data_IF_053454734166
#
_entry.id   IF_053454734166
#
_cell.length_a   1.000
_cell.length_b   1.000
_cell.length_c   1.000
_cell.angle_alpha   90.00
_cell.angle_beta   90.00
_cell.angle_gamma   90.00
#
_symmetry.space_group_name_H-M   'P 1'
#
loop_
_entity.id
_entity.type
_entity.pdbx_description
1 polymer ?
#
# COMPACT_ATOMS: atom_id res chain seq x y z
N UNK A 1 20.05 -0.66 82.35
CA UNK A 1 20.90 -1.54 81.36
C UNK A 1 20.27 -1.68 80.12
N UNK A 2 20.98 -1.79 78.85
CA UNK A 2 20.63 -2.31 77.44
C UNK A 2 19.45 -1.56 76.67
N UNK A 3 19.67 0.07 76.31
CA UNK A 3 19.92 -0.40 74.77
C UNK A 3 18.95 -1.68 74.05
N UNK A 4 18.65 -0.86 72.85
CA UNK A 4 17.94 -1.63 71.57
C UNK A 4 16.45 -1.49 70.72
N UNK A 5 16.79 -1.22 69.43
CA UNK A 5 15.87 -1.70 68.43
C UNK A 5 14.23 -1.75 68.33
N UNK A 6 13.96 -1.72 67.50
CA UNK A 6 14.12 -1.27 66.28
C UNK A 6 13.06 0.10 65.20
N UNK A 7 13.34 0.36 64.20
CA UNK A 7 12.51 1.19 63.20
C UNK A 7 11.62 0.34 62.52
N UNK A 8 10.39 0.27 62.25
CA UNK A 8 9.82 0.04 60.62
C UNK A 8 8.31 0.54 60.61
N UNK A 9 7.57 1.50 59.88
CA UNK A 9 6.22 1.47 59.79
C UNK A 9 5.88 0.51 58.57
N UNK A 10 5.20 -0.09 58.75
CA UNK A 10 4.65 -0.78 57.57
C UNK A 10 3.60 -0.72 56.81
N UNK A 11 3.68 0.58 55.93
CA UNK A 11 2.06 0.82 55.10
C UNK A 11 1.90 -0.13 54.17
N UNK A 12 0.74 -0.70 53.52
CA UNK A 12 0.42 -1.73 53.04
C UNK A 12 0.50 -1.16 51.98
N UNK A 13 0.97 -1.88 50.36
CA UNK A 13 1.14 -1.45 49.34
C UNK A 13 -0.18 -2.14 48.55
N UNK A 14 -1.70 -1.51 48.52
CA UNK A 14 -2.75 -1.94 47.38
C UNK A 14 -1.95 -1.34 45.71
N UNK A 15 -1.83 -2.42 45.14
CA UNK A 15 -1.51 -2.54 43.97
C UNK A 15 -2.92 -3.03 43.47
N UNK A 16 -3.47 -1.95 42.38
CA UNK A 16 -4.67 -1.96 41.59
C UNK A 16 -3.86 -2.24 39.92
N UNK A 17 -4.60 -3.00 39.64
CA UNK A 17 -4.38 -3.90 38.18
C UNK A 17 -5.07 -2.79 37.15
N UNK A 18 -4.12 -2.40 36.80
CA UNK A 18 -4.24 -1.51 35.28
C UNK A 18 -4.76 -1.92 34.09
N UNK A 19 -6.09 -1.78 33.93
CA UNK A 19 -6.41 -2.01 32.90
C UNK A 19 -5.74 -1.91 31.33
N UNK A 20 -5.69 -2.13 30.03
CA UNK A 20 -4.84 -2.05 28.75
C UNK A 20 -5.16 -0.90 28.29
N UNK A 21 -5.09 0.66 28.51
CA UNK A 21 -4.70 1.52 27.62
C UNK A 21 -4.24 1.73 26.68
N UNK A 22 -5.84 1.82 25.50
CA UNK A 22 -4.71 2.30 24.29
C UNK A 22 -4.60 3.35 24.56
N UNK A 23 -3.04 3.29 24.12
CA UNK A 23 -1.96 4.34 24.03
C UNK A 23 -2.46 5.50 23.01
N UNK A 24 -3.11 6.74 23.88
CA UNK A 24 -3.13 7.92 22.53
C UNK A 24 -2.08 8.55 22.41
N UNK A 25 -2.09 8.49 20.87
CA UNK A 25 -1.04 9.37 19.92
C UNK A 25 -0.92 10.21 20.53
N UNK A 26 0.77 11.40 20.86
CA UNK A 26 0.73 12.18 21.67
C UNK A 26 0.18 13.61 20.57
N UNK A 27 -0.29 14.48 20.92
CA UNK A 27 -0.71 15.60 19.79
C UNK A 27 0.42 16.06 19.56
N UNK A 28 1.20 16.22 19.11
CA UNK A 28 2.67 16.63 18.97
C UNK A 28 3.77 16.99 17.91
N UNK A 29 3.33 16.49 17.11
CA UNK A 29 4.64 16.19 15.43
C UNK A 29 3.64 16.60 14.48
N UNK A 30 2.63 17.01 14.17
CA UNK A 30 1.28 16.79 13.23
C UNK A 30 1.87 18.33 12.18
N UNK A 31 2.66 19.34 12.52
CA UNK A 31 3.50 20.37 11.82
C UNK A 31 4.65 19.51 11.13
N UNK A 32 5.29 18.80 11.91
CA UNK A 32 7.01 18.63 11.79
C UNK A 32 6.69 17.53 10.68
N UNK A 33 5.37 16.67 10.85
CA UNK A 33 5.28 15.58 9.58
C UNK A 33 4.93 16.32 7.91
N UNK A 34 4.39 17.44 7.77
CA UNK A 34 3.80 18.13 7.13
C UNK A 34 4.87 18.90 6.63
N UNK A 35 5.74 19.26 7.63
CA UNK A 35 7.08 20.48 7.46
C UNK A 35 8.06 19.61 6.77
N UNK A 36 8.84 18.27 7.04
CA UNK A 36 9.42 17.28 6.46
C UNK A 36 8.58 16.89 5.29
N UNK A 37 7.81 16.65 5.04
CA UNK A 37 7.21 15.61 4.02
C UNK A 37 6.86 17.26 2.78
N UNK A 38 7.31 18.53 2.97
CA UNK A 38 7.65 19.36 2.15
C UNK A 38 8.71 19.43 1.82
N UNK A 39 9.36 19.59 2.68
CA UNK A 39 11.12 19.29 2.06
C UNK A 39 11.31 18.25 1.68
N UNK A 40 11.06 16.98 1.79
CA UNK A 40 11.45 16.19 0.92
C UNK A 40 10.73 16.26 -0.43
N UNK A 41 9.25 16.34 -0.56
CA UNK A 41 8.87 17.48 -1.94
C UNK A 41 9.56 18.25 -2.83
N UNK A 42 10.35 19.27 -2.08
CA UNK A 42 10.90 20.11 -2.59
C UNK A 42 12.25 19.92 -3.09
N UNK A 43 13.26 18.85 -2.41
CA UNK A 43 14.07 18.11 -2.60
C UNK A 43 13.94 16.97 -4.27
N UNK A 44 12.32 16.52 -4.02
CA UNK A 44 12.22 16.07 -5.35
C UNK A 44 11.70 16.84 -6.32
N UNK A 45 11.70 18.28 -6.27
CA UNK A 45 10.98 19.11 -7.50
C UNK A 45 10.06 19.03 -8.06
N UNK A 46 8.69 18.96 -6.89
CA UNK A 46 7.65 19.50 -7.03
C UNK A 46 6.99 20.58 -5.97
N UNK A 47 8.00 21.77 -6.43
CA UNK A 47 7.43 23.18 -6.06
C UNK A 47 6.14 23.82 -6.19
N UNK A 48 5.62 23.33 -7.36
CA UNK A 48 4.05 24.00 -7.58
C UNK A 48 3.04 22.79 -6.46
N UNK A 49 3.42 21.82 -6.21
CA UNK A 49 2.73 21.14 -5.51
C UNK A 49 2.30 21.44 -4.34
N UNK A 50 3.90 21.82 -4.11
CA UNK A 50 4.06 22.15 -2.61
C UNK A 50 3.25 23.79 -2.22
N UNK A 51 3.56 24.73 -3.19
CA UNK A 51 3.06 25.96 -3.04
C UNK A 51 1.55 25.58 -3.42
N UNK A 52 0.85 25.00 -3.75
CA UNK A 52 -0.79 24.19 -3.84
C UNK A 52 -1.18 24.33 -2.06
N UNK A 53 -0.44 23.29 -1.67
CA UNK A 53 -0.30 22.91 -0.61
C UNK A 53 -0.19 24.04 0.52
N UNK A 54 0.72 25.22 0.52
CA UNK A 54 0.59 26.20 1.14
C UNK A 54 -0.65 26.95 1.07
N UNK A 55 -0.78 27.66 -0.24
CA UNK A 55 -2.27 28.08 -0.69
C UNK A 55 -3.45 27.58 0.16
N UNK A 56 -3.61 26.65 0.43
CA UNK A 56 -4.59 25.59 0.35
C UNK A 56 -4.52 25.64 2.01
N UNK A 57 -3.74 25.99 2.71
CA UNK A 57 -3.03 25.71 4.33
C UNK A 57 -3.53 26.77 4.96
N UNK A 58 -3.47 28.09 4.06
CA UNK A 58 -4.02 29.82 4.85
C UNK A 58 -5.37 29.79 4.65
N UNK A 59 -6.15 28.24 4.68
CA UNK A 59 -7.67 28.67 4.07
C UNK A 59 -8.42 27.61 5.49
N UNK A 60 -7.57 26.41 5.05
CA UNK A 60 -8.42 25.53 5.75
C UNK A 60 -7.06 23.98 6.15
N UNK A 61 -6.91 23.92 7.38
CA UNK A 61 -6.21 22.84 7.63
C UNK A 61 -6.05 21.39 6.54
N UNK A 62 -5.11 20.85 5.75
CA UNK A 62 -4.77 19.49 5.27
C UNK A 62 -5.31 18.46 5.87
N UNK A 63 -5.90 17.39 5.65
CA UNK A 63 -5.68 15.88 6.46
C UNK A 63 -4.77 15.53 6.56
N UNK A 64 -4.66 15.18 7.77
CA UNK A 64 -3.66 13.88 8.60
C UNK A 64 -3.63 12.57 7.66
N UNK A 65 -2.82 11.46 7.88
CA UNK A 65 -3.31 10.53 7.35
C UNK A 65 -2.96 10.34 6.10
N UNK A 66 -2.18 10.64 5.06
CA UNK A 66 -2.42 10.92 3.92
C UNK A 66 -1.56 10.99 3.13
N UNK A 67 -1.80 9.80 1.81
CA UNK A 67 -0.99 9.90 0.51
C UNK A 67 -0.61 11.13 -0.37
N UNK A 68 -0.37 11.65 -0.76
CA UNK A 68 -0.35 12.83 -1.81
C UNK A 68 0.20 12.00 -3.16
N UNK A 69 -0.32 12.25 -4.46
CA UNK A 69 -0.33 11.79 -5.47
C UNK A 69 -0.28 12.89 -6.35
N UNK A 70 1.20 13.33 -6.57
CA UNK A 70 1.77 14.93 -6.97
C UNK A 70 1.99 14.55 -8.36
N UNK A 71 0.77 15.81 -9.24
CA UNK A 71 1.72 15.45 -10.98
C UNK A 71 2.56 16.97 -10.55
N UNK A 72 4.34 15.95 -11.58
CA UNK A 72 5.13 16.92 -11.10
C UNK A 72 5.05 18.62 -12.19
N UNK A 73 5.52 19.71 -12.09
CA UNK A 73 5.93 21.18 -11.97
C UNK A 73 5.31 21.20 -13.52
N UNK A 74 6.13 20.30 -14.52
CA UNK A 74 5.73 20.89 -16.06
C UNK A 74 3.92 20.20 -16.21
N UNK A 75 4.04 19.53 -15.43
CA UNK A 75 2.12 19.15 -15.63
C UNK A 75 1.28 20.34 -15.20
N UNK A 76 1.79 20.58 -13.57
CA UNK A 76 0.66 21.51 -13.51
C UNK A 76 1.16 22.91 -13.47
N UNK A 77 1.95 23.36 -14.48
CA UNK A 77 2.09 24.84 -15.97
C UNK A 77 1.68 24.59 -16.83
N UNK A 78 0.81 23.73 -17.13
CA UNK A 78 -0.01 23.51 -18.15
C UNK A 78 -1.44 23.48 -17.87
N UNK A 79 -1.63 22.89 -16.43
CA UNK A 79 -3.22 22.67 -15.98
C UNK A 79 -3.73 23.71 -15.64
N UNK A 80 -5.09 24.22 -15.66
CA UNK A 80 -6.00 25.66 -15.85
C UNK A 80 -6.64 25.37 -14.79
N UNK A 81 -6.59 25.88 -13.15
CA UNK A 81 -7.05 25.59 -12.38
C UNK A 81 -8.02 26.87 -11.68
N UNK A 82 -9.24 26.79 -11.54
CA UNK A 82 -10.17 27.75 -11.39
C UNK A 82 -9.51 28.74 -10.11
N UNK A 83 -10.29 29.82 -9.88
CA UNK A 83 -10.18 30.24 -8.34
C UNK A 83 -11.21 29.48 -7.49
N UNK A 84 -10.53 29.52 -6.11
CA UNK A 84 -10.85 28.43 -4.88
C UNK A 84 -10.97 27.34 -5.17
N UNK A 85 -10.71 26.31 -6.38
CA UNK A 85 -10.88 24.96 -5.95
C UNK A 85 -9.52 24.42 -6.03
N UNK A 86 -8.26 25.13 -5.82
CA UNK A 86 -7.10 24.41 -5.14
C UNK A 86 -7.28 23.17 -3.48
N UNK A 87 -8.11 23.45 -2.72
CA UNK A 87 -8.18 22.59 -1.69
C UNK A 87 -8.72 21.10 -2.42
N UNK A 88 -9.73 21.50 -3.40
CA UNK A 88 -10.40 20.23 -3.83
C UNK A 88 -9.59 19.28 -5.21
N UNK A 89 -8.98 20.56 -5.58
CA UNK A 89 -7.67 19.56 -6.67
C UNK A 89 -6.98 18.70 -5.85
N UNK A 90 -6.32 19.65 -4.65
CA UNK A 90 -5.75 18.36 -3.70
C UNK A 90 -5.98 17.43 -2.81
N UNK A 91 -7.42 17.25 -2.57
CA UNK A 91 -7.66 16.19 -2.05
C UNK A 91 -8.48 14.92 -3.08
N UNK A 92 -8.62 15.81 -4.48
CA UNK A 92 -8.64 14.44 -5.25
C UNK A 92 -7.22 13.84 -5.60
N UNK A 93 -6.37 14.90 -5.41
CA UNK A 93 -4.76 14.49 -5.70
C UNK A 93 -4.07 13.93 -4.08
N UNK A 94 -5.09 13.18 -3.35
CA UNK A 94 -4.38 12.58 -2.16
C UNK A 94 -5.80 10.99 -1.39
N UNK A 95 -4.98 10.34 -1.12
CA UNK A 95 -5.66 8.79 -0.65
C UNK A 95 -5.87 9.59 1.02
N UNK A 96 -7.22 9.01 1.78
CA UNK A 96 -7.13 9.24 2.94
C UNK A 96 -6.68 8.13 4.34
N UNK A 97 -5.09 7.86 3.69
CA UNK A 97 -4.43 7.09 4.47
C UNK A 97 -2.88 6.99 3.88
N UNK A 98 -1.79 6.94 4.91
CA UNK A 98 -0.67 7.06 4.68
C UNK A 98 0.05 5.91 3.68
N UNK A 99 0.20 5.67 3.11
CA UNK A 99 0.28 4.58 1.52
C UNK A 99 1.55 4.76 1.40
N UNK A 100 2.89 3.55 1.40
CA UNK A 100 3.81 3.80 0.40
C UNK A 100 3.46 2.66 -0.55
N UNK A 101 4.41 2.87 -1.54
CA UNK A 101 4.09 2.01 -2.66
C UNK A 101 4.53 0.64 -2.59
N UNK A 102 5.02 0.07 -1.54
CA UNK A 102 4.85 -1.20 -1.24
C UNK A 102 2.94 -1.90 -0.80
N UNK A 103 2.72 -0.66 0.15
CA UNK A 103 1.40 -1.36 -0.05
C UNK A 103 0.25 -1.08 -1.11
N UNK A 104 0.63 -0.19 -2.19
CA UNK A 104 -0.30 -0.16 -2.76
C UNK A 104 0.31 -1.48 -4.41
N UNK A 105 1.54 -1.58 -4.38
CA UNK A 105 1.75 -2.60 -5.45
C UNK A 105 1.05 -3.78 -4.78
N UNK A 106 0.38 -4.01 -3.40
CA UNK A 106 -0.40 -4.89 -3.22
C UNK A 106 -1.83 -5.47 -4.11
N UNK A 107 -2.35 -3.82 -4.12
CA UNK A 107 -3.70 -3.94 -4.79
C UNK A 107 -4.11 -3.93 -5.86
N UNK A 108 -4.80 -5.46 -6.19
CA UNK A 108 -5.27 -5.53 -7.30
C UNK A 108 -5.66 -5.09 -8.51
N UNK A 109 -5.01 -5.07 -9.55
CA UNK A 109 -6.44 -4.37 -10.94
C UNK A 109 -7.46 -4.60 -10.82
N UNK A 110 -8.35 -3.57 -10.48
CA UNK A 110 -9.60 -3.29 -10.93
C UNK A 110 -10.43 -2.92 -9.51
N UNK A 111 -9.35 -2.52 -8.52
CA UNK A 111 -9.80 -2.18 -7.01
C UNK A 111 -10.70 -1.03 -7.34
N UNK A 112 -10.84 -0.33 -6.51
CA UNK A 112 -11.60 1.36 -6.73
C UNK A 112 -11.63 1.12 -5.13
N UNK A 113 -10.36 2.75 -4.86
CA UNK A 113 -10.50 3.37 -3.50
C UNK A 113 -10.65 4.22 -3.65
N UNK A 114 -11.16 5.18 -2.38
CA UNK A 114 -11.53 6.55 -2.12
C UNK A 114 -10.29 6.97 -2.50
N UNK A 115 -10.73 9.13 -2.87
CA UNK A 115 -9.92 9.46 -2.41
C UNK A 115 -10.15 10.89 -1.23
N UNK A 116 -9.48 11.68 -1.06
CA UNK A 116 -9.98 12.62 -0.13
C UNK A 116 -10.95 13.59 -0.22
N UNK A 117 -11.17 13.62 -1.90
CA UNK A 117 -12.57 14.30 -2.43
C UNK A 117 -13.37 13.53 -2.22
N UNK A 118 -14.83 13.34 -1.56
CA UNK A 118 -16.05 13.27 -1.16
C UNK A 118 -16.42 12.73 -2.75
N UNK A 119 -17.15 11.23 -2.38
CA UNK A 119 -17.33 10.15 -3.85
C UNK A 119 -16.31 9.97 -4.75
N UNK A 120 -15.11 10.66 -5.22
CA UNK A 120 -13.95 10.51 -6.12
C UNK A 120 -13.55 9.16 -5.64
N UNK A 121 -13.44 8.61 -6.34
CA UNK A 121 -13.16 7.51 -6.71
C UNK A 121 -11.57 6.84 -7.40
N UNK A 122 -10.56 6.26 -6.94
CA UNK A 122 -9.06 5.71 -7.66
C UNK A 122 -9.18 4.77 -8.33
N UNK A 123 -9.41 4.07 -9.09
CA UNK A 123 -9.15 3.00 -9.91
C UNK A 123 -7.55 2.98 -10.47
N UNK A 124 -7.14 1.14 -9.59
CA UNK A 124 -6.29 0.45 -9.43
C UNK A 124 -6.22 0.34 -10.78
N UNK A 125 -5.18 0.30 -11.41
CA UNK A 125 -4.23 -0.70 -12.68
C UNK A 125 -2.79 -1.19 -12.56
N UNK A 126 -2.52 -1.69 -11.55
CA UNK A 126 -1.35 -2.51 -10.76
C UNK A 126 -0.57 -3.49 -11.81
N UNK A 127 0.04 -3.44 -13.28
CA UNK A 127 0.96 -3.96 -14.15
C UNK A 127 2.12 -4.08 -13.15
N UNK A 128 2.39 -4.73 -11.98
CA UNK A 128 3.84 -4.65 -11.47
C UNK A 128 4.41 -3.02 -11.29
N UNK A 129 4.95 -3.14 -10.43
CA UNK A 129 5.84 -2.07 -10.47
C UNK A 129 6.67 -0.68 -11.08
N UNK A 130 6.80 -1.19 -12.25
CA UNK A 130 7.30 -0.44 -13.44
C UNK A 130 6.18 0.45 -14.26
N UNK A 131 4.57 -0.31 -13.74
CA UNK A 131 3.50 0.12 -14.78
C UNK A 131 2.15 -0.11 -13.78
N UNK A 132 2.50 0.55 -12.67
CA UNK A 132 1.46 1.00 -11.56
C UNK A 132 0.59 2.29 -11.99
N UNK A 133 -0.73 2.49 -11.87
CA UNK A 133 -1.29 3.11 -12.53
C UNK A 133 -2.54 3.57 -11.65
N UNK A 134 -2.69 4.99 -11.30
CA UNK A 134 -4.34 5.42 -10.82
C UNK A 134 -5.06 6.14 -11.76
N UNK A 135 -6.04 5.49 -11.76
CA UNK A 135 -7.51 6.31 -12.85
C UNK A 135 -6.52 6.75 -14.37
N UNK A 136 -5.49 5.67 -14.69
CA UNK A 136 -4.61 5.36 -15.86
C UNK A 136 -3.41 6.77 -16.00
N UNK A 137 -3.39 7.14 -14.82
CA UNK A 137 -2.04 8.24 -14.66
C UNK A 137 -1.40 7.34 -14.23
N UNK A 138 0.50 7.30 -14.73
CA UNK A 138 1.22 6.41 -13.86
C UNK A 138 1.79 7.08 -12.76
N UNK A 139 2.22 6.18 -11.70
CA UNK A 139 3.04 6.09 -10.73
C UNK A 139 4.36 6.62 -11.50
N UNK A 140 5.60 7.98 -11.30
CA UNK A 140 6.74 8.12 -11.86
C UNK A 140 7.77 8.09 -10.77
N UNK A 141 7.39 8.34 -9.56
CA UNK A 141 8.30 8.60 -8.64
C UNK A 141 7.55 7.78 -6.92
N UNK A 142 7.88 7.03 -6.95
CA UNK A 142 7.09 6.38 -5.88
C UNK A 142 8.01 6.63 -4.46
N UNK A 143 7.35 6.88 -3.13
CA UNK A 143 8.58 6.70 -2.04
C UNK A 143 8.87 7.94 -1.49
N UNK A 144 8.41 9.55 -1.94
CA UNK A 144 8.77 10.28 -1.95
C UNK A 144 8.92 11.18 -0.92
N UNK A 145 8.12 10.86 0.48
CA UNK A 145 7.68 11.57 1.36
C UNK A 145 8.12 9.97 2.79
N UNK A 146 9.14 9.85 2.97
CA UNK A 146 9.69 8.95 3.70
C UNK A 146 9.55 8.46 5.45
N UNK A 147 9.86 10.61 5.36
CA UNK A 147 10.81 10.09 6.84
C UNK A 147 9.77 11.05 8.10
N UNK A 148 8.16 11.52 7.62
CA UNK A 148 7.55 11.11 8.21
C UNK A 148 6.32 10.14 8.42
N UNK A 149 5.22 9.82 9.19
CA UNK A 149 4.43 8.68 9.45
C UNK A 149 3.01 9.36 9.27
N UNK A 150 2.72 10.12 9.01
CA UNK A 150 1.16 10.51 8.88
C UNK A 150 0.76 11.10 6.65
N UNK A 151 2.24 11.36 6.74
CA UNK A 151 1.83 11.93 5.26
C UNK A 151 2.99 10.91 4.27
N UNK A 152 2.41 10.61 3.25
CA UNK A 152 3.19 9.56 2.21
C UNK A 152 2.92 10.69 0.77
N UNK A 153 4.06 10.65 0.22
CA UNK A 153 3.65 10.92 -1.40
C UNK A 153 4.59 10.41 -2.35
N UNK A 154 4.19 10.13 -3.48
CA UNK A 154 4.07 10.02 -4.42
C UNK A 154 4.24 10.49 -6.03
N UNK A 155 4.67 10.67 -6.88
CA UNK A 155 4.76 11.50 -8.01
C UNK A 155 3.77 10.81 -9.19
N UNK A 156 3.47 11.43 -9.83
CA UNK A 156 2.61 10.78 -11.06
C UNK A 156 2.79 11.78 -12.55
N UNK A 157 2.58 11.10 -13.17
CA UNK A 157 2.81 11.52 -14.42
C UNK A 157 1.25 12.19 -15.46
N UNK A 158 0.67 12.28 -14.69
CA UNK A 158 -0.55 13.17 -15.05
C UNK A 158 -1.18 13.79 -13.83
N UNK A 159 -2.65 14.65 -14.12
CA UNK A 159 -3.74 15.65 -13.20
C UNK A 159 -4.60 14.33 -13.49
N UNK A 160 -5.29 14.06 -12.23
CA UNK A 160 -6.12 13.22 -11.95
C UNK A 160 -7.87 14.48 -12.19
N UNK A 161 -8.35 14.42 -13.24
CA UNK A 161 -9.10 15.05 -14.05
C UNK A 161 -10.31 14.67 -12.88
N UNK A 162 -11.30 15.79 -12.89
CA UNK A 162 -12.76 15.79 -12.36
C UNK A 162 -13.33 14.73 -13.04
N UNK A 163 -13.81 13.81 -12.53
CA UNK A 163 -14.83 12.90 -13.09
C UNK A 163 -16.29 13.64 -12.53
N UNK A 164 -16.70 13.93 -14.27
CA UNK A 164 -18.04 14.36 -14.32
C UNK A 164 -19.02 13.01 -13.90
N UNK A 165 -19.38 12.47 -12.63
CA UNK A 165 -20.39 11.72 -12.13
C UNK A 165 -21.51 12.18 -13.17
N UNK A 166 -21.54 11.06 -14.28
CA UNK A 166 -22.42 10.94 -15.13
C UNK A 166 -23.36 9.72 -13.97
N UNK A 167 -24.50 11.02 -13.33
CA UNK A 167 -25.86 10.51 -13.35
C UNK A 167 -26.60 9.90 -13.93
N UNK A 168 -25.97 8.82 -14.86
CA UNK A 168 -26.44 7.91 -15.71
C UNK A 168 -27.73 7.38 -14.76
N UNK A 169 -29.07 7.57 -15.05
CA UNK A 169 -30.16 7.53 -13.97
C UNK A 169 -30.48 5.58 -14.69
N UNK A 170 -29.65 5.04 -13.91
CA UNK A 170 -29.67 3.55 -14.02
C UNK A 170 -30.35 2.89 -12.70
N UNK A 171 -31.75 2.73 -12.98
CA UNK A 171 -32.74 2.19 -11.69
C UNK A 171 -32.03 1.80 -11.41
N UNK A 172 -32.20 1.40 -9.54
CA UNK A 172 -31.70 1.29 -8.44
C UNK A 172 -31.49 -0.30 -8.48
N UNK A 173 -30.94 -1.35 -9.40
CA UNK A 173 -30.78 -2.37 -8.72
C UNK A 173 -30.10 -3.16 -7.35
N UNK A 174 -31.01 -3.76 -6.64
CA UNK A 174 -30.61 -3.97 -4.94
C UNK A 174 -29.15 -4.48 -4.88
N UNK A 175 -28.53 -3.76 -4.08
CA UNK A 175 -27.37 -4.70 -3.90
C UNK A 175 -27.46 -5.90 -3.16
N UNK A 176 -27.10 -6.77 -3.19
CA UNK A 176 -28.04 -8.08 -2.44
C UNK A 176 -27.52 -7.99 -0.68
N UNK A 177 -28.22 -7.36 -0.28
CA UNK A 177 -27.92 -7.35 1.28
C UNK A 177 -27.45 -8.51 2.02
N UNK A 178 -26.87 -8.96 2.52
CA UNK A 178 -25.72 -9.74 3.60
C UNK A 178 -27.10 -10.00 4.78
N UNK A 179 -28.24 -10.45 4.37
CA UNK A 179 -29.31 -10.55 5.58
C UNK A 179 -28.87 -11.82 6.33
N UNK A 180 -28.14 -11.33 7.73
CA UNK A 180 -27.88 -12.76 8.64
C UNK A 180 -29.21 -13.97 8.64
N UNK A 181 -29.27 -14.71 8.43
CA UNK A 181 -30.40 -15.79 8.32
C UNK A 181 -30.45 -16.43 10.03
N UNK A 182 -30.53 -16.66 10.71
CA UNK A 182 -30.35 -17.55 12.10
C UNK A 182 -31.06 -18.95 11.73
N UNK A 183 -30.39 -19.81 12.08
CA UNK A 183 -30.35 -21.28 11.94
C UNK A 183 -31.49 -21.43 13.23
N UNK A 184 -33.03 -21.81 12.59
CA UNK A 184 -33.66 -22.63 13.97
C UNK A 184 -33.60 -23.23 14.47
N UNK A 185 -33.71 -23.93 16.04
CA UNK A 185 -33.36 -24.42 16.95
C UNK A 185 -33.73 -26.16 16.09
N UNK A 186 -33.05 -27.25 17.08
CA UNK A 186 -33.69 -28.52 16.66
C UNK A 186 -34.63 -29.03 17.29
N UNK A 187 -35.00 -30.24 16.63
CA UNK A 187 -36.46 -31.23 17.16
C UNK A 187 -36.15 -32.36 16.95
N UNK A 188 -36.20 -32.97 17.95
CA UNK A 188 -36.60 -34.51 17.80
C UNK A 188 -35.55 -35.89 16.78
N UNK A 189 -34.76 -36.73 17.88
CA UNK A 189 -34.82 -37.86 17.64
C UNK A 189 -35.74 -38.95 17.92
N UNK A 190 -35.98 -39.86 16.83
CA UNK A 190 -35.39 -41.14 17.66
C UNK A 190 -35.05 -42.09 16.75
N UNK A 191 -34.50 -43.24 17.85
CA UNK A 191 -34.06 -44.88 17.78
C UNK A 191 -33.96 -45.46 16.70
N UNK A 192 -32.73 -46.16 16.42
CA UNK A 192 -32.30 -46.79 15.23
C UNK A 192 -33.11 -48.22 15.71
N UNK A 193 -32.92 -49.56 14.87
CA UNK A 193 -32.27 -50.78 14.51
C UNK A 193 -31.66 -50.37 13.19
N UNK A 194 -30.91 -51.58 12.50
CA UNK A 194 -29.92 -52.56 13.10
C UNK A 194 -28.93 -52.99 11.86
N UNK A 195 -27.70 -53.85 12.21
CA UNK A 195 -26.83 -54.32 11.44
C UNK A 195 -27.07 -55.96 10.93
N UNK A 196 -26.19 -56.88 10.25
CA UNK A 196 -25.69 -57.90 10.21
C UNK A 196 -24.63 -57.28 9.14
N UNK A 197 -23.55 -58.47 9.88
CA UNK A 197 -22.09 -58.55 9.50
C UNK A 197 -22.27 -59.30 8.81
N UNK A 198 -20.61 -59.94 8.16
CA UNK A 198 -20.09 -61.04 7.50
C UNK A 198 -18.90 -60.94 8.49
N UNK A 199 -18.55 -62.20 9.11
CA UNK A 199 -17.25 -62.92 9.08
C UNK A 199 -15.82 -62.24 8.51
N UNK A 200 -14.95 -62.54 9.52
CA UNK A 200 -13.51 -62.50 9.14
C UNK A 200 -12.74 -63.49 9.81
N UNK A 201 -11.68 -64.36 8.80
CA UNK A 201 -10.69 -65.85 9.21
C UNK A 201 -9.78 -64.91 9.50
N UNK A 202 -8.96 -65.20 10.53
CA UNK A 202 -7.67 -65.32 11.49
C UNK A 202 -6.52 -65.60 10.11
N UNK A 203 -5.49 -65.32 10.26
CA UNK A 203 -4.46 -65.34 9.11
C UNK A 203 -3.08 -64.30 9.36
N UNK A 204 -2.19 -64.22 10.00
CA UNK A 204 -0.91 -64.08 10.10
C UNK A 204 -0.08 -62.86 9.06
N UNK A 205 0.55 -62.01 9.72
CA UNK A 205 1.87 -61.49 9.45
C UNK A 205 2.59 -61.74 7.79
N UNK A 206 2.93 -60.42 7.19
CA UNK A 206 4.35 -59.79 7.16
C UNK A 206 3.96 -58.32 5.72
N UNK A 207 4.86 -58.07 6.23
CA UNK A 207 4.76 -56.57 5.49
C UNK A 207 5.88 -56.56 4.33
N UNK A 208 5.71 -56.51 3.05
CA UNK A 208 6.39 -56.27 1.86
C UNK A 208 5.82 -55.38 0.72
N UNK A 209 6.68 -54.50 0.59
CA UNK A 209 6.52 -53.47 -0.41
C UNK A 209 6.12 -53.89 -1.83
N UNK A 210 5.03 -52.70 -2.58
CA UNK A 210 4.87 -52.60 -3.98
C UNK A 210 4.94 -51.78 -4.07
N UNK A 211 5.09 -51.24 -5.51
CA UNK A 211 5.46 -50.01 -6.12
C UNK A 211 4.15 -48.94 -6.50
N UNK A 212 4.15 -47.55 -6.45
CA UNK A 212 3.30 -46.76 -7.18
C UNK A 212 3.42 -46.52 -8.41
N UNK A 213 2.44 -46.57 -9.74
CA UNK A 213 2.67 -46.13 -10.72
C UNK A 213 2.80 -44.99 -11.64
N UNK A 214 3.78 -44.66 -12.34
CA UNK A 214 4.41 -43.54 -12.98
C UNK A 214 3.79 -42.97 -13.87
N UNK A 215 2.93 -41.32 -13.90
CA UNK A 215 2.08 -40.90 -15.34
C UNK A 215 3.86 -40.90 -16.16
N UNK A 216 2.84 -41.03 -17.12
CA UNK A 216 3.63 -40.96 -18.84
C UNK A 216 4.47 -39.40 -19.38
N UNK A 217 5.17 -39.02 -19.71
CA UNK A 217 6.07 -37.99 -20.63
C UNK A 217 5.96 -38.09 -21.96
N UNK A 218 5.23 -37.05 -22.91
CA UNK A 218 5.42 -37.08 -24.30
C UNK A 218 6.75 -36.32 -24.43
N UNK A 219 7.85 -36.94 -25.00
CA UNK A 219 8.65 -36.50 -26.30
C UNK A 219 9.15 -35.30 -25.92
N UNK A 220 10.61 -35.33 -26.25
CA UNK A 220 11.87 -33.84 -26.71
C UNK A 220 11.62 -33.44 -27.99
N UNK A 221 11.90 -32.45 -28.23
CA UNK A 221 12.88 -31.61 -28.40
C UNK A 221 13.07 -31.92 -30.21
N UNK A 222 13.01 -30.61 -30.99
CA UNK A 222 14.95 -30.06 -31.51
C UNK A 222 15.57 -29.04 -31.35
N UNK A 223 16.12 -28.72 -31.24
CA UNK A 223 17.19 -27.61 -31.16
C UNK A 223 17.21 -26.19 -32.45
N UNK A 224 16.70 -24.93 -32.76
CA UNK A 224 17.69 -24.08 -33.17
C UNK A 224 17.68 -22.96 -32.98
N UNK A 225 18.72 -22.16 -32.28
CA UNK A 225 18.85 -20.54 -31.80
C UNK A 225 20.53 -20.24 -31.84
N UNK A 226 20.93 -19.59 -32.52
CA UNK A 226 22.10 -18.51 -32.50
C UNK A 226 22.02 -17.94 -33.71
N UNK A 227 22.97 -16.66 -33.77
CA UNK A 227 24.00 -15.76 -32.74
C UNK A 227 23.15 -14.46 -32.84
N UNK A 228 23.65 -14.06 -31.76
CA UNK A 228 23.37 -12.54 -31.78
C UNK A 228 24.52 -11.97 -30.82
N UNK A 229 26.08 -11.68 -31.30
CA UNK A 229 26.97 -10.34 -30.98
C UNK A 229 26.34 -9.06 -31.00
N UNK A 230 26.93 -8.22 -29.94
CA UNK A 230 26.89 -6.77 -29.93
C UNK A 230 27.13 -5.90 -28.50
N UNK A 231 28.46 -6.87 -27.87
CA UNK A 231 28.53 -5.72 -26.70
C UNK A 231 29.25 -4.42 -27.54
N UNK A 232 28.31 -3.32 -27.12
CA UNK A 232 28.69 -2.15 -27.89
C UNK A 232 29.77 -1.12 -27.24
N UNK A 233 31.75 -1.76 -26.95
CA UNK A 233 32.43 -1.01 -26.42
C UNK A 233 32.68 0.16 -26.82
N UNK A 234 31.94 0.46 -27.18
CA UNK A 234 32.27 2.11 -27.82
C UNK A 234 31.91 3.30 -27.38
N UNK A 235 31.33 3.30 -26.24
CA UNK A 235 30.84 4.09 -25.43
C UNK A 235 31.06 4.75 -24.54
N UNK A 236 31.92 3.72 -23.65
CA UNK A 236 33.01 3.77 -22.39
C UNK A 236 34.04 4.00 -22.34
N UNK A 237 34.83 4.07 -23.50
CA UNK A 237 36.17 4.82 -24.31
C UNK A 237 35.61 6.11 -24.43
N UNK A 238 34.89 6.80 -25.36
CA UNK A 238 34.42 7.81 -25.35
C UNK A 238 34.53 9.11 -24.17
N UNK A 239 33.76 8.30 -23.44
CA UNK A 239 33.29 9.08 -21.61
C UNK A 239 34.50 9.29 -21.25
N UNK A 240 35.60 8.09 -21.12
CA UNK A 240 36.59 8.52 -20.38
C UNK A 240 37.51 9.24 -20.78
N UNK A 241 37.76 9.62 -22.21
CA UNK A 241 38.54 10.60 -22.63
C UNK A 241 37.88 11.93 -22.44
N UNK A 242 36.87 11.98 -22.42
CA UNK A 242 35.93 13.04 -22.11
C UNK A 242 35.89 14.00 -20.82
N UNK A 243 35.91 12.80 -20.29
CA UNK A 243 36.73 13.37 -18.71
C UNK A 243 37.59 13.71 -18.53
N UNK A 244 38.49 12.93 -19.18
CA UNK A 244 40.11 13.26 -19.21
C UNK A 244 40.27 14.57 -19.51
N UNK A 245 40.25 14.60 -20.57
CA UNK A 245 40.06 16.33 -21.44
C UNK A 245 39.53 17.37 -20.45
N UNK A 246 38.39 17.04 -19.64
CA UNK A 246 37.75 18.24 -18.94
C UNK A 246 38.79 18.40 -17.69
N UNK A 247 39.20 17.64 -17.57
CA UNK A 247 40.19 17.98 -15.72
C UNK A 247 41.55 18.22 -16.40
N UNK A 248 42.46 18.12 -17.56
CA UNK A 248 43.26 18.75 -17.96
C UNK A 248 43.02 20.18 -18.11
N UNK A 249 41.98 20.58 -19.02
CA UNK A 249 41.37 22.40 -18.97
C UNK A 249 40.91 22.59 -17.55
N UNK A 250 40.75 22.27 -16.43
CA UNK A 250 40.50 22.69 -15.56
C UNK A 250 41.14 23.26 -14.59
N UNK A 251 42.22 22.76 -15.30
CA UNK A 251 44.10 22.65 -14.28
C UNK A 251 44.98 23.73 -14.80
N UNK A 252 44.77 24.36 -15.25
CA UNK A 252 45.41 25.61 -15.92
C UNK A 252 44.97 26.96 -15.53
#
# INVERSE_FOLDING_TARGET
MAAFMKLAVLLGVLVSPASPMETPTPPGNQNLDLVGAIDEMQRANYFTFVTLINMASLGRKIQENVTFLMPNDRMLSRTVMPQGTVFEFLLRHSIPSPLLFDYLEHIPTGSIIPSSFPGYMLRIINNGRRNFSINNVKIISPNICMEGSSIRCHGIDGVLLPTKMQENNTTISPFPSCSSSSPPAAVGRPSAPSFPSPTVPLGVLNPTAASAPRPSQPNACPQRSGPSPWFSYGGMLKFLVSCMMVLIVGSI
#
